data_IF_897955033102
#
_entry.id   IF_897955033102
#
_cell.length_a   1.000
_cell.length_b   1.000
_cell.length_c   1.000
_cell.angle_alpha   90.00
_cell.angle_beta   90.00
_cell.angle_gamma   90.00
#
_symmetry.space_group_name_H-M   'P 1'
#
loop_
_entity.id
_entity.type
_entity.pdbx_description
1 polymer ?
#
# COMPACT_ATOMS: atom_id res chain seq x y z
N UNK A 1 -1.29 13.11 -14.30
CA UNK A 1 -2.03 12.15 -12.86
C UNK A 1 -3.27 11.95 -12.95
N UNK A 2 -4.11 11.38 -14.21
CA UNK A 2 -5.08 11.65 -14.11
C UNK A 2 -6.33 11.07 -14.05
N UNK A 3 -5.80 9.38 -12.97
CA UNK A 3 -6.19 8.91 -12.87
C UNK A 3 -7.40 8.80 -11.48
N UNK A 4 -7.03 9.80 -10.81
CA UNK A 4 -7.69 10.46 -9.79
C UNK A 4 -9.42 11.20 -10.13
N UNK A 5 -8.62 12.03 -11.09
CA UNK A 5 -9.74 12.92 -11.68
C UNK A 5 -10.89 11.74 -12.63
N UNK A 6 -10.20 10.68 -13.02
CA UNK A 6 -11.18 9.88 -13.77
C UNK A 6 -11.43 8.58 -12.91
N UNK A 7 -11.28 9.18 -11.86
CA UNK A 7 -12.10 7.97 -10.23
C UNK A 7 -11.54 6.47 -11.20
N UNK A 8 -10.37 6.00 -10.80
CA UNK A 8 -9.99 4.21 -11.36
C UNK A 8 -9.93 3.80 -10.45
N UNK A 9 -10.16 4.28 -8.50
CA UNK A 9 -10.92 3.63 -7.79
C UNK A 9 -12.44 3.35 -7.46
N UNK A 10 -12.97 3.79 -8.49
CA UNK A 10 -14.32 3.32 -8.67
C UNK A 10 -14.41 2.14 -8.85
N UNK A 11 -15.42 1.06 -8.65
CA UNK A 11 -15.93 -0.43 -9.10
C UNK A 11 -16.55 0.00 -10.70
N UNK A 12 -17.35 1.01 -11.03
CA UNK A 12 -17.83 1.14 -12.20
C UNK A 12 -17.25 2.39 -12.99
N UNK A 13 -16.10 1.93 -13.94
CA UNK A 13 -15.09 2.56 -14.17
C UNK A 13 -16.24 3.24 -15.82
N UNK A 14 -16.61 4.31 -15.80
CA UNK A 14 -17.58 5.45 -16.62
C UNK A 14 -15.94 5.75 -17.40
N UNK A 15 -14.65 5.59 -17.38
CA UNK A 15 -14.04 6.47 -17.64
C UNK A 15 -13.57 5.84 -19.22
N UNK A 16 -13.35 6.42 -20.22
CA UNK A 16 -12.86 6.29 -21.41
C UNK A 16 -11.56 5.55 -21.86
N UNK A 17 -11.14 5.17 -20.88
CA UNK A 17 -9.38 5.08 -20.60
C UNK A 17 -9.43 3.14 -20.46
N UNK A 18 -8.73 2.75 -21.04
CA UNK A 18 -9.15 1.02 -20.98
C UNK A 18 -7.99 0.39 -19.93
N UNK A 19 -8.49 -0.23 -19.37
CA UNK A 19 -7.08 -1.06 -18.52
C UNK A 19 -6.55 -2.14 -19.63
N UNK A 20 -4.97 -2.48 -19.07
CA UNK A 20 -4.59 -3.33 -20.27
C UNK A 20 -4.32 -4.32 -19.32
N UNK A 21 -4.47 -5.80 -19.36
CA UNK A 21 -4.12 -6.91 -18.84
C UNK A 21 -3.04 -7.46 -19.37
N UNK A 22 -2.34 -7.02 -20.80
CA UNK A 22 -1.30 -7.70 -21.09
C UNK A 22 0.14 -7.13 -20.85
N UNK A 23 1.47 -7.77 -20.53
CA UNK A 23 2.59 -7.08 -20.62
C UNK A 23 2.35 -5.99 -19.54
N UNK A 24 2.10 -6.45 -17.90
CA UNK A 24 1.96 -5.45 -16.56
C UNK A 24 3.35 -4.66 -16.73
N UNK A 25 3.45 -3.69 -16.82
CA UNK A 25 4.85 -2.19 -17.16
C UNK A 25 4.85 -3.17 -15.14
N UNK A 26 6.34 -3.30 -15.45
CA UNK A 26 6.99 -3.19 -13.95
C UNK A 26 8.26 -2.03 -13.83
N UNK A 27 8.29 -1.53 -13.07
CA UNK A 27 9.55 -0.50 -12.83
C UNK A 27 8.69 0.96 -13.23
N UNK A 28 7.57 1.48 -13.38
CA UNK A 28 6.91 2.38 -14.21
C UNK A 28 6.92 3.38 -12.79
N UNK A 29 7.08 4.93 -12.94
CA UNK A 29 5.95 5.66 -12.10
C UNK A 29 4.99 6.02 -12.43
N UNK A 30 4.04 6.71 -11.74
CA UNK A 30 2.75 6.89 -11.59
C UNK A 30 1.90 5.90 -12.34
N UNK A 31 2.03 4.67 -12.38
CA UNK A 31 1.13 4.01 -12.66
C UNK A 31 0.21 3.12 -11.80
N UNK A 32 -1.22 2.89 -12.50
CA UNK A 32 -2.40 2.66 -11.72
C UNK A 32 -2.62 0.84 -12.10
N UNK A 33 -2.61 -0.06 -10.90
CA UNK A 33 -2.96 -1.05 -11.05
C UNK A 33 -4.45 -1.65 -10.46
N UNK A 34 -4.84 -2.44 -11.21
CA UNK A 34 -6.34 -2.67 -11.07
C UNK A 34 -6.38 -4.64 -10.51
N UNK A 35 -6.57 -5.18 -9.40
CA UNK A 35 -6.93 -6.38 -9.66
C UNK A 35 -8.70 -7.01 -8.65
N UNK A 36 -8.86 -8.00 -8.82
CA UNK A 36 -9.87 -8.56 -8.10
C UNK A 36 -9.98 -9.77 -7.28
N UNK A 37 -9.95 -9.76 -5.67
CA UNK A 37 -9.57 -11.54 -5.38
C UNK A 37 -11.10 -11.31 -3.93
N UNK A 38 -11.04 -12.51 -3.81
CA UNK A 38 -12.54 -12.93 -3.26
C UNK A 38 -11.96 -12.40 -1.48
N UNK A 39 -12.92 -12.14 -1.00
CA UNK A 39 -12.60 -11.72 1.06
C UNK A 39 -11.97 -13.26 1.07
N UNK A 40 -11.21 -13.47 1.93
CA UNK A 40 -10.84 -14.56 3.08
C UNK A 40 -12.08 -14.75 3.98
N UNK A 41 -11.95 -15.80 4.56
CA UNK A 41 -12.84 -16.48 5.31
C UNK A 41 -12.57 -15.84 7.10
N UNK A 42 -13.57 -15.55 7.59
CA UNK A 42 -13.01 -15.82 9.46
C UNK A 42 -13.73 -14.13 9.25
N UNK A 43 -13.22 -13.81 10.67
CA UNK A 43 -13.46 -12.24 11.10
C UNK A 43 -12.48 -12.03 11.80
N UNK A 44 -11.34 -12.28 11.30
CA UNK A 44 -9.73 -11.99 11.66
C UNK A 44 -9.31 -10.81 10.82
N UNK A 45 -8.89 -9.62 11.61
CA UNK A 45 -7.74 -8.56 10.46
C UNK A 45 -7.23 -8.76 9.58
N UNK A 46 -7.72 -8.29 8.24
CA UNK A 46 -6.54 -8.88 7.34
C UNK A 46 -5.72 -7.47 6.89
N UNK A 47 -4.94 -7.51 6.31
CA UNK A 47 -3.61 -6.41 5.59
C UNK A 47 -3.49 -6.75 3.94
N UNK A 48 -3.26 -6.00 3.54
CA UNK A 48 -2.81 -5.71 1.54
C UNK A 48 -1.22 -5.77 2.10
N UNK A 49 -0.53 -6.63 1.83
CA UNK A 49 0.64 -6.84 1.47
C UNK A 49 1.33 -6.07 -0.10
N UNK A 50 1.79 -5.24 0.44
CA UNK A 50 2.39 -4.27 -0.78
C UNK A 50 3.95 -4.53 -1.14
N UNK A 51 4.32 -5.37 -0.33
CA UNK A 51 6.06 -5.65 -0.32
C UNK A 51 6.07 -5.68 -1.76
N UNK A 52 6.92 -5.28 -2.53
CA UNK A 52 7.38 -5.10 -4.24
C UNK A 52 6.77 -4.17 -4.97
N UNK A 53 5.98 -3.39 -4.40
CA UNK A 53 5.94 -2.09 -4.81
C UNK A 53 6.40 -0.83 -4.06
N UNK A 54 6.82 0.58 -4.93
CA UNK A 54 7.73 1.65 -4.11
C UNK A 54 6.24 2.05 -3.39
N UNK A 55 5.70 3.75 -4.08
CA UNK A 55 5.25 4.31 -2.71
C UNK A 55 3.69 4.79 -3.95
N UNK A 56 2.91 4.91 -2.79
CA UNK A 56 1.21 5.03 -3.65
C UNK A 56 0.85 5.13 -2.73
N UNK A 57 -0.92 5.16 -2.97
CA UNK A 57 -2.44 4.94 -2.69
C UNK A 57 -2.95 3.48 -2.75
N UNK A 58 -3.90 3.27 -1.54
CA UNK A 58 -4.14 1.80 -2.16
C UNK A 58 -5.67 2.19 -1.58
N UNK A 59 -6.44 1.42 -2.95
CA UNK A 59 -8.12 1.41 -2.16
C UNK A 59 -8.73 0.26 -2.67
N UNK A 60 -9.38 -0.06 -1.49
CA UNK A 60 -10.19 -1.52 -1.60
C UNK A 60 -11.67 -1.41 -1.52
N UNK A 61 -11.97 -1.80 -2.70
CA UNK A 61 -13.65 -1.78 -2.64
C UNK A 61 -14.25 0.10 -2.66
N UNK A 62 -13.74 0.79 -3.16
CA UNK A 62 -13.56 2.59 -3.43
C UNK A 62 -12.85 2.98 -2.18
N UNK A 63 -12.98 2.39 -0.84
CA UNK A 63 -11.99 2.83 0.35
C UNK A 63 -10.46 2.94 -0.02
N UNK A 64 -10.35 4.31 0.48
CA UNK A 64 -8.55 4.89 0.69
C UNK A 64 -8.42 3.73 2.20
N UNK A 65 -7.38 3.29 1.79
CA UNK A 65 -6.28 2.23 2.89
C UNK A 65 -5.69 2.90 2.92
N UNK A 66 -4.67 4.46 2.65
CA UNK A 66 -4.22 5.02 3.22
C UNK A 66 -2.81 5.13 2.42
N UNK A 67 -1.83 5.58 2.19
CA UNK A 67 -0.19 6.24 2.01
C UNK A 67 0.29 4.67 2.23
N UNK A 68 1.18 4.31 1.34
CA UNK A 68 1.98 3.25 1.14
C UNK A 68 3.19 3.21 0.56
N UNK A 69 4.22 3.12 1.64
CA UNK A 69 5.97 3.53 0.70
C UNK A 69 6.58 2.45 1.82
N UNK A 70 5.91 1.15 0.97
CA UNK A 70 7.15 -0.30 1.61
C UNK A 70 8.55 -0.04 0.69
N UNK A 71 9.25 0.71 -0.11
CA UNK A 71 10.77 0.89 -0.87
C UNK A 71 10.66 1.55 -0.21
N UNK A 72 10.52 2.49 1.33
CA UNK A 72 10.96 3.27 2.37
C UNK A 72 11.77 2.26 3.45
N UNK A 73 12.69 1.69 3.16
CA UNK A 73 13.82 1.06 4.23
C UNK A 73 14.00 1.53 5.01
N UNK A 74 13.41 1.15 6.45
CA UNK A 74 13.88 2.04 7.81
C UNK A 74 15.34 1.62 8.50
N UNK A 75 15.68 2.66 8.96
CA UNK A 75 17.00 3.41 9.43
C UNK A 75 17.38 1.77 10.70
N UNK A 76 18.15 1.26 10.40
CA UNK A 76 18.81 0.38 11.61
C UNK A 76 19.10 1.39 12.93
N UNK A 77 19.34 2.45 12.02
CA UNK A 77 20.55 2.82 13.70
C UNK A 77 19.75 3.03 14.01
N UNK A 78 18.23 3.60 14.23
CA UNK A 78 17.22 3.67 14.72
C UNK A 78 16.43 2.81 16.18
N UNK A 79 16.93 1.73 15.86
CA UNK A 79 16.87 0.71 17.15
C UNK A 79 18.13 0.48 17.65
N UNK A 80 17.93 1.12 18.86
CA UNK A 80 18.83 1.30 20.01
C UNK A 80 19.67 -0.15 20.00
N UNK A 81 20.71 -0.83 19.94
CA UNK A 81 21.20 -1.94 20.03
C UNK A 81 21.14 -2.59 21.36
N UNK A 82 20.63 -3.49 21.66
CA UNK A 82 20.02 -3.75 23.06
C UNK A 82 18.84 -4.25 23.47
N UNK A 83 18.70 -4.72 24.68
CA UNK A 83 17.11 -5.01 25.08
C UNK A 83 16.48 -3.59 25.99
N UNK A 84 15.38 -3.53 25.70
CA UNK A 84 14.52 -2.23 25.78
C UNK A 84 14.15 -2.89 27.29
N UNK A 85 14.86 -2.29 28.48
CA UNK A 85 14.49 -2.65 29.86
C UNK A 85 12.93 -1.40 30.35
N UNK A 86 11.72 -2.11 30.27
CA UNK A 86 10.88 -1.59 31.07
C UNK A 86 10.40 -0.93 31.85
N UNK A 87 11.77 -0.98 32.71
CA UNK A 87 11.76 -0.91 34.32
C UNK A 87 11.88 0.58 34.17
N UNK A 88 12.55 1.25 32.93
CA UNK A 88 13.54 2.87 32.92
C UNK A 88 12.13 3.57 31.81
N UNK A 89 12.32 4.99 31.90
CA UNK A 89 11.42 6.36 31.13
C UNK A 89 11.96 5.82 30.15
N UNK A 90 10.75 5.94 29.59
CA UNK A 90 10.46 5.31 28.12
C UNK A 90 10.34 7.09 26.94
N UNK A 91 11.28 6.83 25.83
CA UNK A 91 11.65 7.45 25.05
C UNK A 91 11.74 7.54 23.55
N UNK A 92 11.10 7.54 22.11
CA UNK A 92 10.72 7.17 21.35
C UNK A 92 11.83 6.28 20.61
N UNK A 93 13.02 6.56 20.90
CA UNK A 93 14.04 5.39 19.92
C UNK A 93 14.25 3.68 21.09
N UNK A 94 13.51 3.83 22.18
CA UNK A 94 13.51 2.97 23.29
C UNK A 94 11.90 2.08 23.55
#
# INVERSE_FOLDING_TARGET
MDGIANKFFEMDCNSTLKWASDSIPVYWNFTWYKTTFKAPLGNNPIVVDLIGLGKGIAWVNVHDTGRCWPSAVADEDMCEPGTCDYRGRYNGSK
#
